data_IF_896437449884
#
_entry.id   IF_896437449884
#
_cell.length_a   1.000
_cell.length_b   1.000
_cell.length_c   1.000
_cell.angle_alpha   90.00
_cell.angle_beta   90.00
_cell.angle_gamma   90.00
#
_symmetry.space_group_name_H-M   'P 1'
#
loop_
_entity.id
_entity.type
_entity.pdbx_description
1 polymer ?
#
# COMPACT_ATOMS: atom_id res chain seq x y z
N UNK A 1 -11.08 -12.59 6.78
CA UNK A 1 -10.56 -10.68 7.29
C UNK A 1 -9.41 -10.74 6.43
N UNK A 2 -9.75 -8.79 5.97
CA UNK A 2 -8.51 -8.78 5.45
C UNK A 2 -7.26 -8.81 6.13
N UNK A 3 -7.74 -8.54 7.28
CA UNK A 3 -6.19 -8.25 8.21
C UNK A 3 -5.54 -8.91 8.24
N UNK A 4 -5.74 -10.27 8.23
CA UNK A 4 -5.07 -12.07 8.19
C UNK A 4 -4.44 -12.02 6.97
N UNK A 5 -4.93 -11.64 5.69
CA UNK A 5 -3.99 -11.30 4.31
C UNK A 5 -2.60 -10.84 4.74
N UNK A 6 -2.97 -9.36 5.14
CA UNK A 6 -1.48 -8.28 5.37
C UNK A 6 -0.66 -9.19 6.32
N UNK A 7 -0.72 -9.69 7.44
CA UNK A 7 0.07 -10.45 8.58
C UNK A 7 0.53 -11.69 7.73
N UNK A 8 -0.46 -12.52 6.89
CA UNK A 8 0.52 -13.83 6.19
C UNK A 8 1.61 -13.05 4.92
N UNK A 9 0.68 -11.74 4.31
CA UNK A 9 2.19 -11.06 3.52
C UNK A 9 3.38 -10.61 4.63
N UNK A 10 3.11 -10.18 5.45
CA UNK A 10 4.67 -9.52 6.71
C UNK A 10 5.16 -11.42 6.61
N UNK A 11 4.58 -12.08 7.26
CA UNK A 11 5.32 -13.41 7.52
C UNK A 11 5.82 -14.21 6.42
N UNK A 12 5.24 -13.65 5.20
CA UNK A 12 6.14 -14.23 4.09
C UNK A 12 7.23 -13.65 3.80
N UNK A 13 7.42 -12.27 3.57
CA UNK A 13 8.23 -11.46 3.84
C UNK A 13 9.70 -11.60 4.63
N UNK A 14 8.95 -11.82 5.59
CA UNK A 14 10.22 -11.91 6.67
C UNK A 14 10.84 -13.18 6.34
N UNK A 15 10.06 -13.78 6.22
CA UNK A 15 11.01 -15.40 5.94
C UNK A 15 11.76 -15.64 4.96
N UNK A 16 11.67 -14.22 3.40
CA UNK A 16 12.56 -14.50 2.65
C UNK A 16 13.35 -13.37 3.18
N UNK A 17 13.55 -12.32 3.72
CA UNK A 17 14.04 -10.76 4.06
C UNK A 17 14.04 -10.65 5.40
N UNK A 18 14.53 -11.23 6.31
CA UNK A 18 14.69 -11.09 7.87
C UNK A 18 14.84 -9.82 8.30
N UNK A 19 15.77 -8.77 7.83
CA UNK A 19 16.35 -7.47 7.67
C UNK A 19 15.22 -6.46 7.27
N UNK A 20 13.89 -6.97 6.82
CA UNK A 20 13.02 -5.92 6.66
C UNK A 20 12.18 -5.62 7.87
N UNK A 21 11.98 -4.35 8.21
CA UNK A 21 10.94 -4.07 9.07
C UNK A 21 9.80 -3.48 8.85
N UNK A 22 8.78 -3.56 9.70
CA UNK A 22 7.46 -3.71 9.38
C UNK A 22 6.77 -1.92 9.96
N UNK A 23 6.18 -0.97 9.53
CA UNK A 23 5.58 -0.36 10.49
C UNK A 23 4.04 0.31 9.76
N UNK A 24 3.20 0.02 10.97
CA UNK A 24 1.58 -0.01 10.92
C UNK A 24 1.40 1.60 11.61
N UNK A 25 1.00 2.41 10.78
CA UNK A 25 0.78 3.92 11.42
C UNK A 25 -0.84 3.61 11.51
N UNK A 26 -1.33 3.96 13.21
CA UNK A 26 -2.57 3.76 13.41
C UNK A 26 -3.16 5.40 13.70
N UNK A 27 -4.43 5.19 12.62
CA UNK A 27 -5.40 6.24 12.87
C UNK A 27 -5.55 7.49 14.02
N UNK A 28 -5.52 6.57 15.27
CA UNK A 28 -6.24 6.72 16.83
C UNK A 28 -6.23 6.06 17.33
N UNK A 29 -6.13 6.04 18.96
CA UNK A 29 -5.97 5.40 19.96
C UNK A 29 -6.79 4.65 19.91
N UNK A 30 -8.05 4.15 19.62
CA UNK A 30 -9.05 3.27 19.08
C UNK A 30 -8.22 1.97 18.10
N UNK A 31 -7.89 2.80 17.35
CA UNK A 31 -7.26 2.04 16.04
C UNK A 31 -5.68 1.45 15.97
N UNK A 32 -5.02 1.90 17.24
CA UNK A 32 -4.21 1.59 17.75
C UNK A 32 -4.37 -0.04 18.90
N UNK A 33 -5.67 0.39 19.49
CA UNK A 33 -6.03 -0.80 20.75
C UNK A 33 -6.48 -2.19 19.73
N UNK A 34 -7.30 -1.51 18.37
CA UNK A 34 -7.73 -2.83 17.53
C UNK A 34 -6.46 -3.62 17.01
N UNK A 35 -5.61 -3.03 16.62
CA UNK A 35 -4.35 -3.46 15.93
C UNK A 35 -3.46 -4.31 17.00
N UNK A 36 -3.20 -4.05 17.89
CA UNK A 36 -2.63 -4.42 18.87
C UNK A 36 -3.18 -5.71 19.38
N UNK A 37 -4.42 -5.58 19.97
CA UNK A 37 -5.48 -6.99 19.88
C UNK A 37 -5.77 -7.35 19.07
N UNK A 38 -5.56 -7.38 17.41
CA UNK A 38 -5.39 -8.35 16.62
C UNK A 38 -3.99 -9.06 16.25
N UNK A 39 -2.91 -8.30 16.20
CA UNK A 39 -1.63 -9.27 16.46
C UNK A 39 -1.21 -10.08 18.11
N UNK A 40 -2.23 -9.38 18.62
CA UNK A 40 -1.71 -10.79 20.08
C UNK A 40 -2.65 -11.65 20.07
N UNK A 41 -3.97 -11.88 19.09
CA UNK A 41 -4.51 -13.15 19.10
C UNK A 41 -3.90 -13.72 17.84
N UNK A 42 -3.15 -13.33 17.09
CA UNK A 42 -2.49 -13.76 15.66
C UNK A 42 -1.22 -14.77 16.14
N UNK A 43 -1.17 -15.56 17.41
CA UNK A 43 -0.21 -15.98 17.76
C UNK A 43 1.00 -15.14 17.97
N UNK A 44 0.54 -14.37 18.87
CA UNK A 44 1.37 -13.11 19.62
C UNK A 44 2.30 -12.61 18.22
N UNK A 45 1.77 -12.24 17.19
CA UNK A 45 2.74 -11.92 16.09
C UNK A 45 3.45 -10.58 16.00
N UNK A 46 3.25 -9.67 17.39
CA UNK A 46 4.17 -8.32 17.12
C UNK A 46 5.80 -8.65 18.01
N UNK A 47 4.94 -9.95 18.73
CA UNK A 47 6.45 -10.16 19.56
C UNK A 47 7.35 -11.53 18.61
N UNK A 48 6.84 -11.72 17.69
CA UNK A 48 7.53 -12.52 16.62
C UNK A 48 8.26 -12.27 15.39
N UNK A 49 7.62 -10.97 15.12
CA UNK A 49 7.78 -10.71 13.65
C UNK A 49 8.30 -8.71 14.18
N UNK A 50 9.77 -8.42 12.86
CA UNK A 50 9.58 -6.85 13.44
C UNK A 50 8.06 -5.73 12.89
N UNK A 51 7.47 -5.96 13.71
CA UNK A 51 5.95 -5.17 13.39
C UNK A 51 6.55 -4.07 14.48
N UNK A 52 6.42 -2.53 14.25
CA UNK A 52 6.06 -0.74 14.51
C UNK A 52 5.00 -0.56 14.69
N UNK A 53 3.91 -0.16 15.65
CA UNK A 53 3.10 0.49 15.14
C UNK A 53 3.09 1.79 15.92
N UNK A 54 2.77 2.75 15.14
CA UNK A 54 2.93 4.50 15.53
C UNK A 54 1.68 4.81 15.47
N UNK A 55 1.58 6.00 16.46
CA UNK A 55 0.31 6.61 16.27
C UNK A 55 0.33 8.44 15.60
N UNK A 56 1.48 8.57 14.97
CA UNK A 56 1.72 9.38 14.16
C UNK A 56 0.90 9.29 13.21
N UNK A 57 1.37 10.34 12.12
CA UNK A 57 0.52 10.50 10.81
C UNK A 57 1.10 9.51 9.66
N UNK A 58 -0.29 9.10 8.79
CA UNK A 58 0.54 8.21 7.95
C UNK A 58 1.30 8.69 7.22
N UNK A 59 1.59 9.91 6.70
CA UNK A 59 2.68 10.39 5.55
C UNK A 59 3.91 9.87 6.74
N UNK A 60 3.88 10.53 7.63
CA UNK A 60 5.14 10.08 8.75
C UNK A 60 5.87 8.66 8.38
N UNK A 61 5.16 7.96 8.44
CA UNK A 61 5.50 5.94 8.37
C UNK A 61 5.52 6.23 6.71
N UNK A 62 5.30 6.93 5.54
CA UNK A 62 5.57 7.06 4.39
C UNK A 62 6.40 7.47 3.95
N UNK A 63 7.00 8.44 4.59
CA UNK A 63 8.34 8.66 4.32
C UNK A 63 9.31 7.93 4.41
N UNK A 64 8.67 7.68 6.23
CA UNK A 64 10.31 6.94 6.49
C UNK A 64 10.37 5.12 6.17
N UNK A 65 9.21 5.14 5.15
CA UNK A 65 9.53 3.65 4.69
C UNK A 65 9.74 3.55 3.08
N UNK A 66 10.97 2.21 2.26
CA UNK A 66 11.06 2.26 0.98
C UNK A 66 10.14 1.66 0.37
N UNK A 67 8.80 1.11 0.76
CA UNK A 67 7.98 0.66 0.18
C UNK A 67 6.77 0.55 1.31
N UNK A 68 5.62 0.69 0.20
CA UNK A 68 4.60 0.89 0.81
C UNK A 68 3.46 -0.21 0.55
N UNK A 69 2.36 -1.03 1.08
CA UNK A 69 1.26 -1.65 1.03
C UNK A 69 0.44 -0.44 1.37
N UNK A 70 -0.08 -0.43 0.49
CA UNK A 70 -2.26 0.35 0.20
C UNK A 70 -3.39 -0.54 0.45
N UNK A 71 -4.44 -0.26 0.76
CA UNK A 71 -5.40 -0.71 0.56
C UNK A 71 -6.41 0.62 0.64
N UNK A 72 -6.20 1.46 -0.02
CA UNK A 72 -7.22 2.80 0.01
C UNK A 72 -6.73 3.41 -1.25
N UNK A 73 -7.76 3.90 -1.94
CA UNK A 73 -7.29 4.55 -2.99
C UNK A 73 -6.97 6.18 -2.60
N UNK A 74 -7.17 6.97 -1.68
CA UNK A 74 -7.05 8.35 -1.70
C UNK A 74 -5.57 8.22 -1.22
N UNK A 75 -4.70 7.40 -0.09
CA UNK A 75 -3.71 7.16 0.48
C UNK A 75 -2.61 7.07 -0.61
N UNK A 76 -2.77 6.97 -1.74
CA UNK A 76 -2.03 6.25 -3.45
C UNK A 76 -1.53 7.77 -3.68
N UNK A 77 -2.40 8.74 -3.25
CA UNK A 77 -1.74 10.16 -4.15
C UNK A 77 -0.98 10.43 -3.11
N UNK A 78 -1.15 10.65 -1.95
CA UNK A 78 0.28 10.68 -0.75
C UNK A 78 1.48 9.82 -1.06
N UNK A 79 1.19 8.73 -0.78
CA UNK A 79 2.48 8.20 -1.24
C UNK A 79 3.41 8.42 -2.57
N UNK A 80 2.85 8.59 -3.14
CA UNK A 80 3.19 8.79 -4.76
C UNK A 80 3.94 10.76 -4.42
N UNK A 81 3.57 11.57 -3.85
CA UNK A 81 3.80 13.00 -3.45
C UNK A 81 4.95 12.62 -2.54
N UNK A 82 4.92 11.67 -1.32
CA UNK A 82 6.17 11.05 -0.93
C UNK A 82 7.49 10.41 -1.52
N UNK A 83 6.71 10.57 -2.76
CA UNK A 83 7.92 9.48 -3.93
C UNK A 83 8.46 8.07 -3.36
N UNK A 84 7.39 7.36 -2.84
CA UNK A 84 7.37 5.98 -2.39
C UNK A 84 6.95 4.57 -3.26
N UNK A 85 7.63 3.65 -3.81
CA UNK A 85 7.08 2.54 -4.68
C UNK A 85 6.10 2.32 -3.79
N UNK A 86 5.10 1.32 -4.22
CA UNK A 86 3.78 1.01 -3.48
C UNK A 86 2.97 0.17 -4.27
N UNK A 87 2.66 -0.63 -3.39
CA UNK A 87 1.68 -1.76 -3.82
C UNK A 87 0.13 -1.50 -3.89
N UNK A 88 -0.88 -1.50 -4.41
CA UNK A 88 -2.27 -1.04 -3.79
C UNK A 88 -3.24 -2.76 -3.83
N UNK A 89 -3.44 -2.70 -3.25
CA UNK A 89 -4.50 -4.30 -2.97
C UNK A 89 -6.07 -4.00 -2.26
N UNK A 90 -6.93 -3.91 -3.10
CA UNK A 90 -8.67 -3.95 -3.49
C UNK A 90 -9.10 -4.96 -2.92
N UNK A 91 -9.83 -5.39 -2.16
CA UNK A 91 -10.33 -6.47 -1.66
C UNK A 91 -11.81 -5.82 -1.70
N UNK A 92 -12.53 -5.84 -2.47
CA UNK A 92 -14.27 -4.94 -2.50
C UNK A 92 -15.36 -6.61 -2.39
N UNK A 93 -16.38 -6.01 -1.55
CA UNK A 93 -17.56 -6.80 -1.81
C UNK A 93 -17.71 -7.15 -3.38
N UNK A 94 -18.45 -8.19 -3.73
CA UNK A 94 -18.23 -8.91 -4.87
C UNK A 94 -19.18 -8.46 -6.05
N UNK A 95 -20.42 -8.12 -5.00
CA UNK A 95 -21.39 -6.75 -5.71
C UNK A 95 -21.15 -5.51 -5.77
N UNK A 96 -20.69 -4.97 -5.10
CA UNK A 96 -19.94 -3.92 -5.12
C UNK A 96 -18.82 -3.89 -6.67
N UNK A 97 -17.86 -4.94 -6.50
CA UNK A 97 -16.70 -4.78 -7.69
C UNK A 97 -17.51 -4.62 -8.94
N UNK A 98 -18.77 -5.46 -9.03
CA UNK A 98 -19.31 -5.92 -10.33
C UNK A 98 -19.91 -4.65 -10.87
N UNK A 99 -20.34 -3.98 -10.14
CA UNK A 99 -21.08 -2.68 -9.80
C UNK A 99 -19.93 -1.73 -10.50
N UNK A 100 -18.95 -1.57 -9.97
CA UNK A 100 -18.00 -0.68 -10.29
C UNK A 100 -17.40 -0.96 -11.81
N UNK A 101 -17.28 -2.78 -11.78
CA UNK A 101 -16.80 -2.65 -13.22
C UNK A 101 -17.37 -2.12 -14.59
N UNK A 102 -19.15 -2.38 -14.28
CA UNK A 102 -19.55 -1.84 -15.01
C UNK A 102 -19.77 -0.39 -15.32
N UNK A 103 -19.24 0.12 -14.17
CA UNK A 103 -19.52 2.00 -14.25
C UNK A 103 -18.01 2.60 -14.79
N UNK A 104 -17.38 1.52 -14.12
CA UNK A 104 -15.75 2.37 -14.41
C UNK A 104 -15.34 1.98 -15.62
N UNK A 105 -14.88 2.10 -16.82
CA UNK A 105 -14.41 1.84 -18.08
C UNK A 105 -13.15 2.10 -18.15
N UNK A 106 -12.08 2.59 -17.07
CA UNK A 106 -10.67 2.72 -16.52
C UNK A 106 -10.51 1.97 -16.04
N UNK A 107 -8.91 1.06 -16.53
CA UNK A 107 -8.96 -0.06 -16.24
C UNK A 107 -7.40 -0.20 -15.20
N UNK A 108 -7.74 1.26 -14.34
CA UNK A 108 -7.03 1.40 -13.21
C UNK A 108 -7.63 1.93 -11.81
N UNK A 109 -7.27 1.68 -10.44
CA UNK A 109 -7.94 2.30 -9.70
C UNK A 109 -7.51 2.80 -8.82
N UNK A 110 -5.60 2.50 -8.71
CA UNK A 110 -4.98 3.48 -8.14
C UNK A 110 -4.90 4.94 -8.61
N UNK A 111 -4.67 6.34 -7.93
CA UNK A 111 -4.71 7.74 -8.37
C UNK A 111 -3.33 7.86 -9.62
N UNK A 112 -2.14 7.15 -9.12
CA UNK A 112 -1.26 6.95 -9.65
C UNK A 112 -1.19 6.83 -11.47
N UNK A 113 -1.62 5.56 -11.16
CA UNK A 113 -2.32 4.77 -12.50
C UNK A 113 -2.87 5.75 -13.33
N UNK A 114 -4.02 6.18 -12.91
CA UNK A 114 -4.98 6.87 -13.49
C UNK A 114 -4.82 7.98 -14.25
N UNK A 115 -3.37 8.66 -13.22
CA UNK A 115 -2.56 10.05 -13.49
C UNK A 115 -1.95 9.80 -15.01
N UNK A 116 -1.07 8.81 -14.90
CA UNK A 116 -0.17 8.38 -15.82
C UNK A 116 -0.82 7.79 -16.74
N UNK A 117 -2.21 7.17 -16.82
CA UNK A 117 -3.00 6.36 -17.98
C UNK A 117 -2.19 5.51 -18.48
N UNK A 118 -1.38 4.87 -16.83
CA UNK A 118 -0.39 3.69 -17.56
C UNK A 118 -0.45 2.80 -15.99
N UNK A 119 -0.18 1.46 -15.95
CA UNK A 119 0.19 0.84 -14.72
C UNK A 119 1.42 0.65 -14.59
N UNK A 120 1.83 2.04 -13.63
CA UNK A 120 3.09 2.64 -13.01
C UNK A 120 3.10 1.86 -11.72
N UNK A 121 2.47 1.67 -11.19
CA UNK A 121 2.50 0.66 -9.47
C UNK A 121 1.43 -0.76 -9.70
N UNK A 122 1.73 -1.73 -9.02
CA UNK A 122 0.44 -2.87 -8.81
C UNK A 122 -0.81 -2.25 -8.44
N UNK A 123 -1.22 -3.18 -9.20
CA UNK A 123 -3.07 -2.95 -8.44
C UNK A 123 -3.13 -4.55 -8.23
N UNK A 124 -3.35 -5.08 -7.01
CA UNK A 124 -3.92 -6.08 -6.77
C UNK A 124 -5.34 -6.25 -6.66
N UNK A 125 -6.16 -6.69 -7.46
CA UNK A 125 -7.55 -6.81 -6.82
C UNK A 125 -8.67 -7.90 -6.35
N UNK A 126 -9.30 -8.46 -5.64
CA UNK A 126 -9.67 -9.36 -5.33
C UNK A 126 -9.23 -10.74 -4.89
N UNK A 127 -9.20 -11.64 -5.83
CA UNK A 127 -8.54 -12.95 -5.65
C UNK A 127 -7.42 -12.92 -5.92
N UNK A 128 -6.45 -11.50 -6.51
CA UNK A 128 -5.00 -11.48 -6.35
C UNK A 128 -4.60 -10.89 -5.88
N UNK A 129 -5.32 -10.42 -4.52
CA UNK A 129 -5.70 -9.85 -2.85
C UNK A 129 -4.96 -11.31 -1.67
N UNK A 130 -3.57 -11.35 -1.80
CA UNK A 130 -3.33 -12.83 -1.54
C UNK A 130 -1.66 -12.81 -0.68
N UNK A 131 -1.08 -12.89 0.24
CA UNK A 131 0.18 -13.08 0.71
C UNK A 131 0.78 -13.44 -0.52
N UNK A 132 1.12 -14.06 -1.21
CA UNK A 132 1.94 -14.50 -2.30
C UNK A 132 2.72 -13.71 -3.17
N UNK A 133 1.17 -12.88 -3.84
CA UNK A 133 1.54 -12.02 -4.82
C UNK A 133 2.23 -10.72 -4.11
N UNK A 134 1.25 -10.46 -2.83
CA UNK A 134 1.69 -9.01 -2.38
C UNK A 134 3.02 -8.83 -1.96
N UNK A 135 3.52 -10.37 -1.33
CA UNK A 135 5.32 -10.02 -0.62
C UNK A 135 5.98 -10.19 -1.93
N UNK A 136 5.63 -11.15 -2.95
CA UNK A 136 6.62 -10.81 -4.19
C UNK A 136 6.57 -9.62 -4.84
N UNK A 137 5.81 -8.71 -4.98
CA UNK A 137 5.86 -7.54 -5.75
C UNK A 137 6.27 -6.27 -4.49
N UNK A 138 6.23 -6.76 -2.91
CA UNK A 138 6.83 -5.80 -2.76
C UNK A 138 8.52 -5.96 -2.26
N UNK A 139 8.44 -7.36 -2.27
CA UNK A 139 9.93 -8.00 -2.68
C UNK A 139 10.92 -7.28 -3.82
N UNK A 140 9.73 -7.52 -4.76
CA UNK A 140 10.52 -7.03 -6.11
C UNK A 140 10.92 -5.35 -6.10
N UNK A 141 10.49 -3.92 -5.32
CA UNK A 141 11.09 -3.05 -5.09
C UNK A 141 12.29 -3.11 -4.15
N UNK A 142 12.58 -4.30 -3.79
CA UNK A 142 13.98 -4.03 -2.96
C UNK A 142 14.91 -4.43 -3.70
N UNK A 143 14.65 -5.27 -4.65
CA UNK A 143 15.49 -5.68 -5.74
C UNK A 143 15.65 -4.79 -6.80
N UNK A 144 14.60 -4.22 -7.13
CA UNK A 144 14.85 -3.25 -8.30
C UNK A 144 15.62 -1.71 -7.80
N UNK A 145 15.88 -1.33 -9.11
CA UNK A 145 16.38 0.07 -9.35
C UNK A 145 14.55 0.64 -9.69
N UNK A 146 14.14 1.52 -8.53
CA UNK A 146 13.33 2.02 -8.75
C UNK A 146 13.00 3.46 -9.07
N UNK A 147 13.90 4.39 -9.66
CA UNK A 147 14.90 5.15 -10.68
C UNK A 147 13.52 5.90 -11.07
N UNK A 148 13.30 5.26 -12.36
CA UNK A 148 12.20 5.45 -13.18
C UNK A 148 10.97 6.01 -12.64
N UNK A 149 10.44 4.80 -11.69
CA UNK A 149 9.23 5.02 -10.96
C UNK A 149 9.23 6.08 -10.34
N UNK A 150 10.14 6.62 -9.54
CA UNK A 150 10.11 7.74 -8.70
C UNK A 150 10.20 9.18 -9.84
N UNK A 151 11.25 8.69 -10.86
CA UNK A 151 11.29 10.08 -11.97
C UNK A 151 9.56 10.33 -12.10
N UNK A 152 8.92 9.33 -13.15
CA UNK A 152 7.87 9.26 -13.01
C UNK A 152 6.47 10.11 -12.07
N UNK A 153 6.89 9.64 -10.64
CA UNK A 153 5.92 10.54 -9.64
C UNK A 153 6.28 11.75 -9.70
N UNK A 154 7.17 12.30 -10.02
CA UNK A 154 7.79 13.91 -10.20
C UNK A 154 7.61 14.22 -11.40
N UNK A 155 6.80 13.70 -11.80
CA UNK A 155 6.73 14.63 -13.23
C UNK A 155 5.12 14.92 -12.89
N UNK A 156 4.02 13.29 -12.74
CA UNK A 156 2.90 13.79 -12.24
C UNK A 156 2.72 14.73 -10.95
N UNK A 157 3.85 14.44 -10.48
CA UNK A 157 3.03 15.63 -9.61
C UNK A 157 3.70 17.58 -9.59
N UNK A 158 4.50 17.37 -10.97
CA UNK A 158 4.62 18.68 -11.57
C UNK A 158 3.20 19.14 -12.03
N UNK A 159 2.54 18.22 -12.68
CA UNK A 159 1.55 18.19 -13.56
C UNK A 159 1.03 18.75 -12.80
N UNK A 160 0.20 18.04 -11.77
CA UNK A 160 -0.57 18.77 -10.50
C UNK A 160 -0.19 20.03 -10.03
N UNK A 161 0.31 20.76 -9.58
CA UNK A 161 1.30 22.05 -9.37
C UNK A 161 0.68 22.94 -10.50
N UNK A 162 0.83 22.64 -11.79
CA UNK A 162 0.67 23.28 -12.65
C UNK A 162 -0.81 23.40 -13.33
N UNK A 163 -1.84 22.28 -12.74
CA UNK A 163 -2.93 22.41 -13.09
C UNK A 163 -3.54 23.34 -12.18
N UNK A 164 -3.14 23.18 -10.19
CA UNK A 164 -3.91 23.91 -9.47
C UNK A 164 -3.52 25.19 -9.66
N UNK A 165 -2.40 25.85 -9.91
CA UNK A 165 -2.29 27.08 -10.44
C UNK A 165 -2.83 27.92 -11.41
N UNK A 166 -3.62 27.18 -11.93
CA UNK A 166 -4.95 27.56 -13.55
C UNK A 166 -6.02 27.90 -12.49
N UNK A 167 -6.34 27.20 -11.85
CA UNK A 167 -7.79 27.60 -11.07
C UNK A 167 -7.59 28.35 -9.78
#
# INVERSE_FOLDING_TARGET
SSDLVFLDTIEAIHKKRSDIQFVIPAANEHRLVQIEAFLAQSDDAQSRLPIHITTGTARDAMIASDVILLASGTATLEAMLCKRPMVVAYKLAPLTYKIMQRIYKAPYFALPNLLANDAIVPELLQEDVNAENMSNQLLGFFESDNSALISRFTELHHTLKCDADKT
#
